data_IF_666599351907
#
_entry.id   IF_666599351907
#
_cell.length_a   1.000
_cell.length_b   1.000
_cell.length_c   1.000
_cell.angle_alpha   90.00
_cell.angle_beta   90.00
_cell.angle_gamma   90.00
#
_symmetry.space_group_name_H-M   'P 1'
#
loop_
_entity.id
_entity.type
_entity.pdbx_description
1 polymer ?
#
# COMPACT_ATOMS: atom_id res chain seq x y z
N UNK A 1 -9.83 -13.29 19.58
CA UNK A 1 -10.14 -12.80 18.33
C UNK A 1 -9.99 -11.21 18.56
N UNK A 2 -8.94 -11.02 17.15
CA UNK A 2 -9.19 -9.59 16.95
C UNK A 2 -9.59 -8.87 16.52
N UNK A 3 -10.27 -7.54 17.25
CA UNK A 3 -11.36 -6.43 16.54
C UNK A 3 -10.68 -6.26 15.39
N UNK A 4 -11.89 -6.14 14.55
CA UNK A 4 -11.68 -5.57 12.44
C UNK A 4 -11.12 -4.29 12.95
N UNK A 5 -11.32 -3.16 14.03
CA UNK A 5 -10.96 -2.01 14.02
C UNK A 5 -9.44 -2.49 14.40
N UNK A 6 -9.06 -3.65 14.40
CA UNK A 6 -7.20 -2.73 15.08
C UNK A 6 -6.21 -2.65 14.27
N UNK A 7 -6.70 -2.94 12.96
CA UNK A 7 -5.88 -2.52 11.27
C UNK A 7 -6.07 -1.14 10.92
N UNK A 8 -7.26 -1.00 11.52
CA UNK A 8 -7.68 0.79 10.94
C UNK A 8 -7.53 1.68 12.02
N UNK A 9 -7.10 1.31 13.42
CA UNK A 9 -6.79 1.72 14.66
C UNK A 9 -5.06 2.18 14.65
N UNK A 10 -4.62 1.06 13.73
CA UNK A 10 -3.22 0.87 13.93
C UNK A 10 -2.85 1.72 13.15
N UNK A 11 -3.23 2.04 12.14
CA UNK A 11 -3.12 2.54 10.80
C UNK A 11 -3.88 4.48 10.79
N UNK A 12 -4.71 4.71 11.31
CA UNK A 12 -4.93 5.89 11.85
C UNK A 12 -4.82 7.24 11.34
N UNK A 13 -5.08 6.94 10.12
CA UNK A 13 -4.94 7.99 8.36
C UNK A 13 -5.89 8.05 7.77
N UNK A 14 -6.65 9.04 7.70
CA UNK A 14 -8.01 9.68 6.91
C UNK A 14 -7.09 9.12 5.45
N UNK A 15 -7.46 8.57 4.24
CA UNK A 15 -7.19 8.40 3.02
C UNK A 15 -7.10 10.31 2.35
N UNK A 16 -7.95 11.09 2.63
CA UNK A 16 -7.53 12.31 2.80
C UNK A 16 -6.48 13.21 2.95
N UNK A 17 -6.13 12.53 4.41
CA UNK A 17 -4.81 13.27 5.12
C UNK A 17 -3.91 12.13 4.17
N UNK A 18 -3.72 11.28 4.13
CA UNK A 18 -2.73 10.50 3.20
C UNK A 18 -2.18 10.93 1.65
N UNK A 19 -3.16 11.58 1.43
CA UNK A 19 -3.55 12.27 -0.11
C UNK A 19 -2.50 13.58 0.22
N UNK A 20 -3.21 14.75 1.31
CA UNK A 20 -2.16 15.99 1.63
C UNK A 20 -0.83 15.89 1.85
N UNK A 21 -0.65 14.81 2.54
CA UNK A 21 0.98 14.77 3.25
C UNK A 21 1.42 14.22 1.90
N UNK A 22 1.26 13.41 1.30
CA UNK A 22 1.59 12.79 -0.08
C UNK A 22 2.06 13.80 -1.13
N UNK A 23 1.55 15.46 -1.53
CA UNK A 23 1.60 16.62 -1.96
C UNK A 23 2.40 16.99 -1.25
N UNK A 24 2.09 17.49 0.24
CA UNK A 24 3.72 18.01 0.83
C UNK A 24 5.02 17.71 0.72
N UNK A 25 4.72 16.21 0.51
CA UNK A 25 6.25 15.36 1.04
C UNK A 25 6.77 15.05 -0.42
N UNK A 26 6.17 15.94 -1.36
CA UNK A 26 6.08 15.27 -2.84
C UNK A 26 6.47 13.83 -2.84
N UNK A 27 5.60 13.03 -2.47
CA UNK A 27 5.39 11.19 -2.49
C UNK A 27 6.16 10.42 -1.40
N UNK A 28 7.48 11.29 -0.95
CA UNK A 28 8.14 10.96 0.04
C UNK A 28 7.46 10.00 1.39
N UNK A 29 6.45 10.73 1.76
CA UNK A 29 5.25 10.33 3.08
C UNK A 29 4.44 8.68 2.35
N UNK A 30 4.76 8.17 0.73
CA UNK A 30 4.07 7.11 0.70
C UNK A 30 5.10 6.26 0.81
N UNK A 31 6.70 5.89 0.63
CA UNK A 31 7.47 4.94 0.95
C UNK A 31 7.38 5.01 2.70
N UNK A 32 7.15 5.95 3.59
CA UNK A 32 6.88 5.71 5.14
C UNK A 32 5.95 5.31 5.69
N UNK A 33 4.67 5.39 4.54
CA UNK A 33 3.56 4.72 4.91
C UNK A 33 3.25 3.40 4.63
N UNK A 34 3.54 2.95 3.49
CA UNK A 34 3.99 1.58 3.02
C UNK A 34 4.82 0.81 3.86
N UNK A 35 6.21 1.09 4.34
CA UNK A 35 6.62 0.53 5.14
C UNK A 35 6.31 0.02 6.57
N UNK A 36 5.37 1.31 7.46
CA UNK A 36 4.27 1.19 8.32
C UNK A 36 3.28 0.18 8.31
N UNK A 37 2.47 0.27 7.19
CA UNK A 37 1.51 -0.19 6.74
C UNK A 37 1.47 -1.94 6.30
N UNK A 38 2.37 -2.15 5.78
CA UNK A 38 2.94 -3.39 5.54
C UNK A 38 3.17 -4.00 7.11
N UNK A 39 3.79 -3.68 7.82
CA UNK A 39 4.35 -4.23 9.59
C UNK A 39 3.35 -4.23 10.31
N UNK A 40 2.48 -3.07 9.86
CA UNK A 40 0.95 -3.48 10.79
C UNK A 40 0.04 -5.09 10.11
N UNK A 41 0.02 -4.82 8.63
CA UNK A 41 -1.03 -5.88 8.10
C UNK A 41 -0.08 -7.44 8.30
N UNK A 42 1.25 -7.31 8.35
CA UNK A 42 1.86 -8.43 8.37
C UNK A 42 1.50 -9.16 9.90
N UNK A 43 1.96 -8.15 11.02
CA UNK A 43 1.53 -8.12 12.33
C UNK A 43 0.25 -8.89 12.60
N UNK A 44 -0.67 -8.23 11.74
CA UNK A 44 -2.09 -8.59 12.40
C UNK A 44 -2.69 -9.96 11.17
N UNK A 45 -2.53 -9.39 10.09
CA UNK A 45 -2.89 -10.78 9.76
C UNK A 45 -1.90 -12.43 9.53
N UNK A 46 -1.05 -12.21 9.75
CA UNK A 46 0.25 -13.15 10.36
C UNK A 46 0.43 -13.42 8.85
N UNK A 47 0.69 -12.97 7.76
CA UNK A 47 0.33 -13.12 6.43
C UNK A 47 1.73 -12.10 5.96
N UNK A 48 2.81 -13.01 5.23
CA UNK A 48 4.27 -12.33 4.96
C UNK A 48 4.06 -11.28 3.68
N UNK A 49 4.02 -10.36 4.02
CA UNK A 49 3.34 -9.43 2.26
C UNK A 49 4.77 -9.33 1.74
N UNK A 50 5.87 -8.52 2.63
CA UNK A 50 7.33 -8.16 1.73
C UNK A 50 8.49 -8.34 2.51
N UNK A 51 9.35 -8.71 1.86
CA UNK A 51 10.95 -8.63 2.31
C UNK A 51 11.56 -7.57 2.70
N UNK A 52 12.21 -7.59 3.90
CA UNK A 52 13.29 -5.97 3.87
C UNK A 52 14.09 -6.14 2.89
N UNK A 53 14.52 -6.68 1.84
CA UNK A 53 15.17 -7.00 0.90
C UNK A 53 14.63 -6.35 -0.44
N UNK A 54 13.01 -6.24 -0.62
CA UNK A 54 11.98 -6.37 -1.60
C UNK A 54 12.04 -4.29 -0.87
N UNK A 55 11.60 -3.94 0.26
CA UNK A 55 11.79 -2.38 1.10
C UNK A 55 13.65 -1.83 0.07
N UNK A 56 14.55 -2.25 0.32
CA UNK A 56 15.96 -1.61 0.41
C UNK A 56 15.84 -1.69 -1.60
N UNK A 57 15.55 -2.87 -2.64
CA UNK A 57 15.45 -2.42 -3.99
C UNK A 57 14.67 -1.64 -4.42
N UNK A 58 13.09 -1.04 -3.46
CA UNK A 58 12.08 -0.12 -3.88
C UNK A 58 13.27 1.07 -3.62
N UNK A 59 13.74 1.72 -2.63
CA UNK A 59 14.34 2.79 -1.93
C UNK A 59 15.81 2.78 -3.04
N UNK A 60 16.47 2.08 -3.52
CA UNK A 60 17.91 1.99 -4.18
C UNK A 60 17.44 2.18 -5.67
N UNK A 61 15.87 1.59 -6.45
CA UNK A 61 15.21 1.88 -7.63
C UNK A 61 14.79 3.32 -7.58
N UNK A 62 13.95 3.98 -6.82
CA UNK A 62 13.71 5.37 -6.59
C UNK A 62 14.77 5.79 -6.54
N UNK A 63 15.61 6.23 -5.65
CA UNK A 63 16.65 7.12 -5.04
C UNK A 63 17.70 7.13 -6.24
N UNK A 64 18.64 6.12 -7.13
CA UNK A 64 19.14 6.15 -8.21
C UNK A 64 18.49 6.74 -9.23
N UNK A 65 17.10 6.32 -9.24
CA UNK A 65 16.06 7.03 -10.51
C UNK A 65 15.70 8.44 -10.06
N UNK A 66 15.81 8.82 -9.29
CA UNK A 66 15.18 10.57 -9.15
C UNK A 66 16.78 11.11 -9.30
N UNK A 67 17.71 11.03 -8.50
CA UNK A 67 19.00 10.84 -8.54
C UNK A 67 19.34 11.18 -10.06
N UNK A 68 19.19 10.45 -11.14
CA UNK A 68 19.85 10.36 -12.36
C UNK A 68 19.38 11.17 -13.54
N UNK A 69 18.02 12.51 -12.54
CA UNK A 69 17.47 13.24 -13.58
C UNK A 69 18.32 14.39 -13.32
N UNK A 70 19.21 14.00 -12.40
CA UNK A 70 19.50 15.95 -11.75
C UNK A 70 21.02 16.05 -13.03
N UNK A 71 21.53 14.97 -13.24
CA UNK A 71 23.06 14.73 -14.04
C UNK A 71 23.02 15.67 -14.89
N UNK A 72 22.20 16.09 -16.39
CA UNK A 72 21.83 16.52 -17.30
C UNK A 72 21.77 16.31 -18.81
N UNK A 73 22.40 14.56 -18.53
CA UNK A 73 23.13 13.38 -19.76
C UNK A 73 21.52 12.76 -19.87
N UNK A 74 21.04 12.80 -21.34
CA UNK A 74 19.90 12.23 -21.69
C UNK A 74 20.13 10.98 -21.55
N UNK A 75 20.96 9.95 -21.88
CA UNK A 75 21.07 8.70 -21.86
C UNK A 75 21.16 8.39 -20.33
N UNK A 76 21.32 8.96 -19.42
CA UNK A 76 21.13 8.67 -18.19
C UNK A 76 20.06 9.45 -17.30
N UNK A 77 19.29 10.33 -17.92
CA UNK A 77 17.88 10.89 -17.86
C UNK A 77 17.24 9.43 -18.18
N UNK A 78 17.06 8.96 -19.26
CA UNK A 78 16.71 7.66 -19.66
C UNK A 78 16.27 6.58 -19.27
N UNK A 79 17.78 6.04 -18.53
CA UNK A 79 18.22 5.12 -18.34
C UNK A 79 17.26 5.53 -16.46
N UNK A 80 17.29 6.77 -15.46
CA UNK A 80 17.06 6.85 -14.49
C UNK A 80 15.49 6.52 -14.55
N UNK A 81 14.80 6.82 -15.84
CA UNK A 81 13.07 7.05 -15.88
C UNK A 81 12.65 5.20 -15.85
N UNK A 82 13.68 4.39 -16.45
CA UNK A 82 13.29 3.09 -16.79
C UNK A 82 13.48 2.85 -14.87
N UNK A 83 14.94 2.99 -14.10
CA UNK A 83 14.71 2.61 -12.96
C UNK A 83 13.02 3.31 -11.89
N UNK A 84 12.84 4.60 -12.24
CA UNK A 84 11.74 4.65 -11.68
C UNK A 84 10.23 3.82 -11.88
N UNK A 85 10.09 3.62 -13.02
CA UNK A 85 9.14 3.04 -13.99
C UNK A 85 9.43 1.42 -13.17
N UNK A 86 10.31 1.18 -12.87
CA UNK A 86 10.45 -0.73 -12.26
C UNK A 86 10.00 -0.11 -10.76
N UNK A 87 10.55 0.60 -9.96
CA UNK A 87 10.15 1.16 -8.88
C UNK A 87 8.64 1.08 -8.84
N UNK A 88 8.06 1.96 -9.26
CA UNK A 88 6.49 1.95 -9.78
C UNK A 88 6.03 0.56 -9.67
N UNK A 89 6.58 -0.69 -10.52
CA UNK A 89 5.97 -1.94 -10.71
C UNK A 89 5.83 -2.41 -9.42
N UNK A 90 7.00 -1.92 -8.51
CA UNK A 90 7.48 -2.98 -6.50
C UNK A 90 6.02 -2.18 -6.04
N UNK A 91 5.99 -0.93 -5.97
CA UNK A 91 4.43 -0.67 -5.41
C UNK A 91 3.26 -1.05 -5.89
N UNK A 92 3.20 -1.36 -7.12
CA UNK A 92 2.41 -1.97 -7.68
C UNK A 92 2.31 -3.61 -7.06
N UNK A 93 3.18 -3.98 -7.44
CA UNK A 93 3.26 -5.81 -6.42
C UNK A 93 3.01 -5.76 -5.50
N UNK A 94 3.18 -4.87 -4.36
CA UNK A 94 2.77 -4.58 -2.92
C UNK A 94 1.74 -4.66 -2.78
N UNK A 95 0.83 -3.49 -3.66
CA UNK A 95 -0.61 -3.28 -3.51
C UNK A 95 -1.80 -4.73 -3.89
N UNK A 96 -0.79 -5.20 -4.89
CA UNK A 96 -1.98 -6.60 -4.79
C UNK A 96 -1.72 -7.72 -3.65
N UNK A 97 -0.33 -8.00 -3.46
CA UNK A 97 -0.13 -8.31 -1.95
C UNK A 97 -0.86 -8.05 -0.74
N UNK A 98 -0.78 -7.03 -0.39
CA UNK A 98 -1.45 -6.80 0.48
C UNK A 98 -2.78 -6.69 0.32
N UNK A 99 -3.76 -6.30 -0.87
CA UNK A 99 -5.51 -7.06 -0.85
C UNK A 99 -5.04 -7.96 -0.77
N UNK A 100 -4.16 -8.81 -0.97
CA UNK A 100 -4.31 -10.24 -0.99
C UNK A 100 -4.37 -10.87 0.29
N UNK A 101 -3.53 -10.11 1.59
CA UNK A 101 -3.41 -10.33 2.79
C UNK A 101 -4.42 -10.02 3.47
N UNK A 102 -5.35 -8.72 3.09
CA UNK A 102 -6.35 -7.84 3.84
C UNK A 102 -7.68 -9.11 3.16
N UNK A 103 -7.84 -10.17 2.27
CA UNK A 103 -9.31 -10.33 2.09
C UNK A 103 -8.79 -11.95 2.59
N UNK A 104 -7.61 -12.56 2.93
CA UNK A 104 -7.45 -13.87 3.58
C UNK A 104 -7.68 -13.48 5.08
N UNK A 105 -7.81 -12.46 6.08
CA UNK A 105 -7.39 -12.17 6.57
C UNK A 105 -9.40 -11.77 7.49
N UNK A 106 -9.84 -10.77 6.40
CA UNK A 106 -11.45 -10.93 6.83
C UNK A 106 -12.27 -11.99 6.82
N UNK A 107 -11.89 -12.90 5.24
CA UNK A 107 -12.56 -14.55 5.84
C UNK A 107 -12.12 -15.09 6.43
N UNK A 108 -10.87 -15.60 7.28
CA UNK A 108 -10.37 -15.97 8.13
C UNK A 108 -10.75 -15.60 9.31
N UNK A 109 -10.34 -14.76 9.82
CA UNK A 109 -10.59 -14.10 11.47
C UNK A 109 -12.23 -13.75 11.21
N UNK A 110 -12.57 -13.00 10.53
CA UNK A 110 -14.25 -12.26 10.68
C UNK A 110 -15.33 -12.87 9.62
N UNK A 111 -14.93 -13.74 9.04
CA UNK A 111 -15.87 -14.68 8.20
C UNK A 111 -16.86 -14.04 7.13
N UNK A 112 -16.14 -13.08 6.53
CA UNK A 112 -16.92 -12.34 5.73
C UNK A 112 -16.09 -12.09 4.37
N UNK A 113 -16.43 -11.68 3.05
CA UNK A 113 -15.89 -11.81 2.12
C UNK A 113 -15.52 -10.34 1.84
N UNK A 114 -14.19 -9.49 1.91
CA UNK A 114 -13.45 -8.13 1.78
C UNK A 114 -13.69 -8.31 -0.03
N UNK A 115 -14.73 -7.47 -0.60
CA UNK A 115 -14.87 -7.25 -1.71
C UNK A 115 -14.05 -5.78 -1.95
N UNK A 116 -12.30 -6.44 -2.53
CA UNK A 116 -11.51 -5.42 -2.92
C UNK A 116 -11.59 -5.06 -4.82
N UNK A 117 -11.80 -4.50 -5.77
CA UNK A 117 -12.19 -4.09 -6.87
C UNK A 117 -10.74 -4.04 -7.85
N UNK A 118 -9.94 -4.76 -8.35
CA UNK A 118 -9.00 -4.68 -8.84
C UNK A 118 -8.75 -3.79 -9.69
N UNK A 119 -9.31 -2.76 -10.39
CA UNK A 119 -9.52 -1.37 -11.26
C UNK A 119 -8.88 -0.85 -10.15
N UNK A 120 -9.82 -0.31 -9.06
CA UNK A 120 -9.60 0.62 -8.27
C UNK A 120 -8.47 0.15 -7.16
N UNK A 121 -7.63 -0.91 -6.86
CA UNK A 121 -6.52 -1.58 -6.56
C UNK A 121 -4.93 -0.87 -7.63
N UNK A 122 -5.28 -0.68 -9.01
CA UNK A 122 -4.71 -0.36 -9.93
C UNK A 122 -4.47 1.01 -9.85
N UNK A 123 -5.68 1.73 -10.19
CA UNK A 123 -6.15 2.81 -10.37
C UNK A 123 -5.37 4.00 -9.36
N UNK A 124 -5.65 3.61 -8.06
CA UNK A 124 -5.54 4.27 -7.01
C UNK A 124 -4.35 3.50 -5.86
N UNK A 125 -3.88 2.53 -6.30
CA UNK A 125 -2.37 2.07 -5.83
C UNK A 125 -2.73 1.81 -3.79
N UNK A 126 -1.91 2.70 -3.24
CA UNK A 126 -1.74 2.54 -2.05
C UNK A 126 -3.06 3.38 -1.16
N UNK A 127 -3.42 4.26 -1.56
CA UNK A 127 -4.83 5.15 -1.64
C UNK A 127 -6.05 4.28 -1.55
N UNK A 128 -6.17 3.13 -2.32
CA UNK A 128 -7.08 2.33 -2.24
C UNK A 128 -6.89 1.11 -1.14
N UNK A 129 -5.56 0.72 -1.02
CA UNK A 129 -5.52 -0.41 0.28
C UNK A 129 -5.50 0.92 1.46
N UNK A 130 -5.30 2.00 1.84
CA UNK A 130 -5.46 2.82 2.84
C UNK A 130 -7.01 2.93 3.11
N UNK A 131 -7.82 3.21 1.95
CA UNK A 131 -9.69 3.34 1.80
C UNK A 131 -10.09 1.99 2.62
N UNK A 132 -9.73 0.69 1.91
CA UNK A 132 -9.82 -0.23 2.17
C UNK A 132 -9.65 -0.77 3.80
N UNK A 133 -8.72 -0.37 4.34
CA UNK A 133 -8.39 -0.60 5.11
C UNK A 133 -9.23 0.21 6.68
N UNK A 134 -9.33 1.42 6.22
CA UNK A 134 -10.23 2.27 6.81
C UNK A 134 -11.66 2.19 7.00
N UNK A 135 -12.45 1.33 6.00
CA UNK A 135 -13.85 0.56 5.62
C UNK A 135 -13.87 -0.56 6.05
N UNK A 136 -13.08 -1.16 6.62
CA UNK A 136 -12.77 -2.62 7.04
C UNK A 136 -14.34 -3.00 8.03
N UNK A 137 -14.14 -2.08 9.04
CA UNK A 137 -15.45 -2.44 9.85
C UNK A 137 -17.05 -2.58 9.34
N UNK A 138 -17.26 -0.69 8.29
CA UNK A 138 -18.25 -0.75 8.04
C UNK A 138 -18.60 -1.81 6.83
N UNK A 139 -17.30 -2.61 6.32
CA UNK A 139 -17.75 -3.43 5.07
C UNK A 139 -18.51 -4.64 6.10
N UNK A 140 -18.04 -4.74 7.20
CA UNK A 140 -18.42 -6.13 7.50
C UNK A 140 -20.11 -6.15 8.32
N UNK A 141 -20.62 -4.44 8.58
CA UNK A 141 -21.27 -4.03 9.10
C UNK A 141 -22.85 -4.15 8.11
N UNK A 142 -22.06 -3.67 6.55
CA UNK A 142 -22.65 -3.71 5.21
C UNK A 142 -22.62 -5.54 4.70
N UNK A 143 -21.90 -5.97 5.23
CA UNK A 143 -22.32 -7.76 5.32
C UNK A 143 -23.29 -8.39 5.94
N UNK A 144 -23.20 -8.26 7.35
CA UNK A 144 -24.13 -8.40 8.10
C UNK A 144 -25.78 -7.92 8.06
N UNK A 145 -25.62 -6.88 7.09
CA UNK A 145 -26.81 -5.95 7.36
C UNK A 145 -27.39 -6.66 5.52
N UNK A 146 -26.85 -7.52 4.79
CA UNK A 146 -27.55 -8.11 3.86
C UNK A 146 -27.96 -9.77 3.75
N UNK A 147 -27.07 -10.31 5.03
CA UNK A 147 -27.29 -11.49 5.36
C UNK A 147 -28.76 -11.80 6.20
#
# INVERSE_FOLDING_TARGET
MSDISALKERNNIKTLHLFLLMLITMGLYSIVWIHKTQASIEEITKIKTMSFSYFIWYLALLGIGSFAQGLGNLNVILLGNVLLVASGLLVVIWVFRARGALRAYALAEHNFELRMNVFYTLLFLDYYVNYCINDLPAAKEKYLAKM
#
